data_IF_020729551077
#
_entry.id   IF_020729551077
#
_cell.length_a   1.000
_cell.length_b   1.000
_cell.length_c   1.000
_cell.angle_alpha   90.00
_cell.angle_beta   90.00
_cell.angle_gamma   90.00
#
_symmetry.space_group_name_H-M   'P 1'
#
loop_
_entity.id
_entity.type
_entity.pdbx_description
1 polymer ?
#
# COMPACT_ATOMS: atom_id res chain seq x y z
N UNK A 1 20.12 -16.18 14.95
CA UNK A 1 19.48 -16.91 12.60
C UNK A 1 19.44 -16.17 12.07
N UNK A 2 19.97 -14.74 12.01
CA UNK A 2 19.87 -14.34 10.59
C UNK A 2 20.71 -14.20 10.10
N UNK A 3 22.07 -14.61 10.02
CA UNK A 3 23.30 -15.06 9.37
C UNK A 3 23.33 -15.51 8.25
N UNK A 4 22.45 -16.73 8.23
CA UNK A 4 22.66 -18.38 7.54
C UNK A 4 21.96 -17.81 5.72
N UNK A 5 21.04 -16.86 5.65
CA UNK A 5 20.24 -16.75 4.42
C UNK A 5 20.62 -15.27 3.36
N UNK A 6 22.20 -14.56 3.92
CA UNK A 6 22.47 -13.85 3.36
C UNK A 6 23.95 -14.27 2.40
N UNK A 7 24.08 -15.35 2.52
CA UNK A 7 25.02 -16.12 1.79
C UNK A 7 24.64 -16.59 0.70
N UNK A 8 23.46 -16.49 -0.43
CA UNK A 8 23.34 -17.07 -1.32
C UNK A 8 22.84 -16.49 -2.56
N UNK A 9 22.65 -14.85 -2.34
CA UNK A 9 22.53 -14.00 -3.20
C UNK A 9 24.09 -13.56 -3.90
N UNK A 10 23.99 -13.35 -5.39
CA UNK A 10 24.52 -12.89 -6.14
C UNK A 10 24.36 -11.18 -5.46
N UNK A 11 25.44 -10.27 -5.78
CA UNK A 11 25.44 -8.83 -5.66
C UNK A 11 24.38 -8.24 -6.70
N UNK A 12 24.34 -8.73 -7.24
CA UNK A 12 23.60 -8.19 -8.46
C UNK A 12 21.93 -9.02 -8.22
N UNK A 13 21.73 -9.57 -7.59
CA UNK A 13 20.23 -10.42 -7.15
C UNK A 13 20.01 -9.66 -5.80
N UNK A 14 20.79 -9.25 -5.43
CA UNK A 14 20.81 -8.55 -3.84
C UNK A 14 20.69 -6.97 -3.93
N UNK A 15 21.15 -6.45 -5.03
CA UNK A 15 20.79 -4.84 -5.72
C UNK A 15 19.36 -4.71 -5.78
N UNK A 16 19.07 -5.78 -6.78
CA UNK A 16 17.28 -6.16 -7.46
C UNK A 16 15.96 -6.37 -6.55
N UNK A 17 16.68 -7.35 -5.65
CA UNK A 17 15.75 -7.39 -4.07
C UNK A 17 15.61 -5.81 -3.84
N UNK A 18 16.67 -5.12 -3.11
CA UNK A 18 16.60 -3.88 -2.51
C UNK A 18 16.23 -2.79 -3.07
N UNK A 19 15.96 -3.00 -4.42
CA UNK A 19 15.32 -1.88 -5.40
C UNK A 19 13.84 -2.50 -5.67
N UNK A 20 13.59 -3.50 -5.44
CA UNK A 20 12.41 -4.39 -5.52
C UNK A 20 11.40 -3.83 -4.18
N UNK A 21 12.49 -4.08 -2.89
CA UNK A 21 11.78 -3.43 -2.08
C UNK A 21 11.63 -1.90 -1.50
N UNK A 22 12.66 -1.21 -2.53
CA UNK A 22 12.29 0.64 -2.10
C UNK A 22 11.20 0.36 -3.02
N UNK A 23 10.91 0.09 -3.99
CA UNK A 23 9.73 0.11 -5.13
C UNK A 23 8.41 -0.09 -4.27
N UNK A 24 8.40 -1.14 -3.65
CA UNK A 24 7.12 -1.98 -2.52
C UNK A 24 6.66 -0.66 -1.72
N UNK A 25 7.79 -0.44 -0.83
CA UNK A 25 7.82 0.40 0.30
C UNK A 25 7.36 2.06 -0.57
N UNK A 26 7.91 2.53 -0.84
CA UNK A 26 6.74 3.56 -2.17
C UNK A 26 5.60 3.42 -2.28
N UNK A 27 5.22 2.23 -3.10
CA UNK A 27 3.89 2.13 -3.26
C UNK A 27 2.89 1.82 -2.37
N UNK A 28 3.41 1.30 -1.12
CA UNK A 28 2.34 1.08 -0.18
C UNK A 28 2.27 2.55 0.68
N UNK A 29 3.51 3.36 0.72
CA UNK A 29 3.32 4.93 1.21
C UNK A 29 1.97 5.61 0.31
N UNK A 30 1.95 5.27 -0.50
CA UNK A 30 1.61 6.32 -1.64
C UNK A 30 0.21 5.97 -1.49
N UNK A 31 -0.29 4.91 -1.41
CA UNK A 31 -1.49 3.76 -1.34
C UNK A 31 -2.35 3.99 -0.20
N UNK A 32 -1.70 4.16 0.95
CA UNK A 32 -1.74 4.69 2.27
C UNK A 32 -2.18 6.25 2.06
N UNK A 33 -1.75 7.08 1.39
CA UNK A 33 -1.56 8.52 1.35
C UNK A 33 -2.98 8.58 0.53
N UNK A 34 -3.07 7.90 -0.27
CA UNK A 34 -4.18 8.38 -1.39
C UNK A 34 -5.68 7.90 -0.76
N UNK A 35 -5.36 6.59 0.42
CA UNK A 35 -6.92 6.29 1.36
C UNK A 35 -7.42 7.36 2.19
N UNK A 36 -5.78 7.86 2.39
CA UNK A 36 -6.90 8.55 3.39
C UNK A 36 -7.23 10.32 2.92
N UNK A 37 -6.87 10.50 1.32
CA UNK A 37 -7.29 11.21 1.05
C UNK A 37 -8.62 11.49 0.21
N UNK A 38 -9.14 9.92 -0.21
CA UNK A 38 -10.52 9.33 -0.44
C UNK A 38 -11.14 9.58 0.52
N UNK A 39 -10.49 9.30 1.50
CA UNK A 39 -11.80 9.50 3.01
C UNK A 39 -11.92 10.65 3.41
N UNK A 40 -11.12 11.73 3.48
CA UNK A 40 -11.68 13.15 2.75
C UNK A 40 -11.93 13.43 2.35
N UNK A 41 -12.08 13.23 0.92
CA UNK A 41 -13.43 13.57 -0.30
C UNK A 41 -14.45 12.90 0.13
N UNK A 42 -14.75 11.98 0.49
CA UNK A 42 -15.81 10.92 0.79
C UNK A 42 -16.63 11.68 1.96
N UNK A 43 -15.80 12.21 2.73
CA UNK A 43 -16.19 12.86 4.24
C UNK A 43 -17.25 11.75 5.21
N UNK A 44 -16.08 10.64 5.07
CA UNK A 44 -16.29 9.33 5.71
C UNK A 44 -15.89 10.07 7.34
N UNK A 45 -17.04 9.96 7.57
CA UNK A 45 -16.86 10.62 9.36
C UNK A 45 -16.69 9.69 10.16
N UNK A 46 -15.46 9.86 11.19
CA UNK A 46 -15.27 8.76 11.80
C UNK A 46 -16.13 8.23 13.09
N UNK A 47 -17.55 8.63 13.34
CA UNK A 47 -18.44 8.88 13.71
C UNK A 47 -19.09 7.22 13.85
N UNK A 48 -19.40 7.10 12.14
CA UNK A 48 -19.59 5.69 11.10
C UNK A 48 -19.10 4.85 11.60
N UNK A 49 -17.32 4.39 12.20
CA UNK A 49 -16.69 3.50 12.41
C UNK A 49 -17.75 2.81 14.39
N UNK A 50 -18.30 3.78 14.94
CA UNK A 50 -19.18 3.40 15.85
C UNK A 50 -20.58 3.03 15.95
N UNK A 51 -21.31 3.99 15.03
CA UNK A 51 -22.69 3.34 14.41
C UNK A 51 -22.77 2.03 13.12
N UNK A 52 -22.26 2.41 12.50
CA UNK A 52 -21.78 0.89 11.58
C UNK A 52 -20.52 0.72 11.17
N UNK A 53 -20.24 0.13 11.75
CA UNK A 53 -18.56 -0.68 11.53
C UNK A 53 -18.48 -1.17 10.49
N UNK A 54 -19.29 -2.35 9.97
CA UNK A 54 -19.56 -2.91 8.59
C UNK A 54 -19.39 -1.95 7.12
N UNK A 55 -20.43 -0.68 7.20
CA UNK A 55 -20.20 0.07 6.60
C UNK A 55 -19.10 0.92 6.27
N UNK A 56 -18.37 1.12 7.27
CA UNK A 56 -16.87 1.83 7.60
C UNK A 56 -16.23 1.26 7.01
N UNK A 57 -16.10 0.08 7.08
CA UNK A 57 -14.75 -0.92 6.72
C UNK A 57 -14.70 -1.03 5.65
N UNK A 58 -16.48 -1.42 5.06
CA UNK A 58 -16.46 -1.71 3.28
C UNK A 58 -16.22 -0.31 2.47
N UNK A 59 -16.24 0.76 3.10
CA UNK A 59 -16.04 1.97 2.56
C UNK A 59 -14.17 2.12 2.62
N UNK A 60 -13.44 2.23 3.58
CA UNK A 60 -12.46 1.97 3.98
C UNK A 60 -11.26 0.98 2.70
N UNK A 61 -12.09 0.03 3.21
CA UNK A 61 -11.16 -0.83 1.88
C UNK A 61 -11.75 -0.80 0.30
N UNK A 62 -12.80 0.01 0.13
CA UNK A 62 -13.22 0.27 -1.12
C UNK A 62 -12.46 1.51 -1.50
N UNK A 63 -11.92 2.99 -0.57
CA UNK A 63 -10.98 3.49 -0.95
C UNK A 63 -9.28 2.65 -0.61
N UNK A 64 -9.16 1.89 -0.27
CA UNK A 64 -8.00 1.11 -0.13
C UNK A 64 -7.24 0.21 -1.88
N UNK A 65 -8.69 0.07 -2.50
CA UNK A 65 -8.53 -1.05 -3.59
C UNK A 65 -8.77 0.21 -4.54
N UNK A 66 -9.45 1.82 -4.38
CA UNK A 66 -9.08 2.39 -5.24
C UNK A 66 -8.02 3.14 -5.75
N UNK A 67 -7.03 3.17 -3.97
CA UNK A 67 -6.11 3.73 -4.15
C UNK A 67 -4.49 2.69 -5.00
N UNK A 68 -5.10 1.59 -4.77
CA UNK A 68 -4.14 0.44 -5.24
C UNK A 68 -4.47 0.27 -6.83
N UNK A 69 -5.11 0.28 -7.19
CA UNK A 69 -5.48 0.14 -8.59
C UNK A 69 -5.06 1.55 -9.21
N UNK A 70 -5.02 2.81 -8.92
CA UNK A 70 -4.39 4.06 -9.57
C UNK A 70 -2.97 3.98 -9.21
N UNK A 71 -2.46 3.28 -8.44
CA UNK A 71 -0.65 3.28 -7.99
C UNK A 71 -0.38 1.94 -9.05
N UNK A 72 -1.21 0.69 -9.01
CA UNK A 72 -0.57 0.16 -9.61
C UNK A 72 -0.88 -0.25 -11.41
N UNK A 73 -1.47 0.57 -11.79
CA UNK A 73 -1.58 1.27 -13.25
C UNK A 73 -0.37 2.20 -13.42
N UNK A 74 -0.40 3.38 -12.38
CA UNK A 74 1.12 3.72 -12.63
C UNK A 74 2.61 3.80 -12.85
N UNK A 75 2.43 2.48 -11.98
CA UNK A 75 3.76 1.75 -12.11
C UNK A 75 3.92 0.24 -12.77
N UNK A 76 3.29 0.10 -13.36
CA UNK A 76 3.35 -0.61 -14.66
C UNK A 76 3.48 0.11 -16.15
N UNK A 77 2.87 1.15 -15.81
CA UNK A 77 3.16 2.20 -17.23
C UNK A 77 3.71 3.04 -17.58
N UNK A 78 4.86 2.56 -16.22
CA UNK A 78 6.65 3.15 -16.52
C UNK A 78 7.15 2.67 -17.01
#
# INVERSE_FOLDING_TARGET
MSSKYNIYFSREEYNKLMQIKEIQETATERVEKMTKQLKLKSNLAENTKNTDMLYWVGMMNNFKNQAEEIIFNELIYV
#
